data_IF_945890187156
#
_entry.id   IF_945890187156
#
_cell.length_a   1.000
_cell.length_b   1.000
_cell.length_c   1.000
_cell.angle_alpha   90.00
_cell.angle_beta   90.00
_cell.angle_gamma   90.00
#
_symmetry.space_group_name_H-M   'P 1'
#
loop_
_entity.id
_entity.type
_entity.pdbx_description
1 polymer ?
#
# COMPACT_ATOMS: atom_id res chain seq x y z
N UNK A 1 -1.07 1.55 -31.66
CA UNK A 1 -0.97 0.86 -30.70
C UNK A 1 -1.55 1.68 -29.82
N UNK A 2 -2.42 2.29 -28.67
CA UNK A 2 -3.07 2.31 -27.73
C UNK A 2 -2.26 1.40 -26.35
N UNK A 3 -1.39 2.06 -26.23
CA UNK A 3 -0.79 1.07 -24.89
C UNK A 3 -1.89 0.93 -23.89
N UNK A 4 -2.69 0.26 -23.68
CA UNK A 4 -3.93 0.07 -22.79
C UNK A 4 -2.94 0.55 -21.42
N UNK A 5 -2.33 1.37 -20.64
CA UNK A 5 -1.97 1.34 -19.63
C UNK A 5 -2.97 0.84 -18.34
N UNK A 6 -2.50 -0.27 -17.93
CA UNK A 6 -3.22 -0.71 -16.26
C UNK A 6 -3.01 -0.14 -15.71
N UNK A 7 -4.03 0.23 -14.35
CA UNK A 7 -3.93 1.00 -13.28
C UNK A 7 -2.53 -0.11 -12.15
N UNK A 8 -2.22 0.31 -11.81
CA UNK A 8 -0.99 0.20 -10.90
C UNK A 8 -1.42 1.27 -9.77
N UNK A 9 -0.44 0.47 -8.66
CA UNK A 9 -0.36 0.97 -7.27
C UNK A 9 0.92 0.12 -6.44
N UNK A 10 1.96 1.01 -5.97
CA UNK A 10 2.88 0.54 -5.45
C UNK A 10 3.17 1.21 -4.04
N UNK A 11 2.79 0.67 -2.70
CA UNK A 11 2.68 1.27 -1.38
C UNK A 11 4.54 1.13 -0.96
N UNK A 12 5.46 1.93 -1.13
CA UNK A 12 6.56 2.00 0.03
C UNK A 12 6.40 2.57 1.14
N UNK A 13 6.73 1.28 1.84
CA UNK A 13 6.37 1.96 3.34
C UNK A 13 7.80 1.55 4.09
N UNK A 14 7.91 2.60 4.62
CA UNK A 14 9.46 2.92 5.62
C UNK A 14 9.39 2.94 6.73
N UNK A 15 9.77 2.06 7.81
CA UNK A 15 10.16 2.02 9.26
C UNK A 15 11.12 2.72 9.64
N UNK A 16 10.37 4.29 10.24
CA UNK A 16 11.32 5.40 10.97
C UNK A 16 10.76 5.02 12.56
N UNK A 17 10.12 3.73 12.97
CA UNK A 17 10.01 3.56 14.27
C UNK A 17 11.57 3.16 15.06
N UNK A 18 11.73 4.02 15.97
CA UNK A 18 13.44 3.97 16.56
C UNK A 18 13.66 2.54 16.65
N UNK A 19 12.55 1.27 17.03
CA UNK A 19 12.43 -0.27 17.25
C UNK A 19 11.41 -0.68 16.90
N UNK A 20 11.18 -1.87 17.05
CA UNK A 20 10.18 -3.15 16.01
C UNK A 20 10.30 -2.91 14.64
N UNK A 21 9.08 -3.59 14.36
CA UNK A 21 8.80 -3.77 12.85
C UNK A 21 7.52 -3.35 12.78
N UNK A 22 7.40 -3.01 11.66
CA UNK A 22 6.12 -2.63 10.93
C UNK A 22 5.78 -3.85 10.25
N UNK A 23 4.58 -4.22 10.68
CA UNK A 23 3.65 -5.78 10.52
C UNK A 23 2.62 -5.55 9.74
N UNK A 24 2.33 -6.11 8.25
CA UNK A 24 1.16 -5.56 7.45
C UNK A 24 -0.44 -6.60 7.83
N UNK A 25 -1.49 -6.24 8.12
CA UNK A 25 -2.11 -6.70 8.45
C UNK A 25 -3.58 -6.78 7.84
N UNK A 26 -4.85 -7.96 8.03
CA UNK A 26 -5.78 -7.56 7.59
C UNK A 26 -6.16 -6.80 5.97
N UNK A 27 -5.39 -7.04 5.45
CA UNK A 27 -5.46 -7.12 3.61
C UNK A 27 -6.47 -7.48 3.12
N UNK A 28 -7.09 -6.85 2.51
CA UNK A 28 -8.13 -6.91 1.78
C UNK A 28 -8.32 -6.26 0.29
N UNK A 29 -8.72 -7.18 -0.54
CA UNK A 29 -7.99 -6.70 -2.44
C UNK A 29 -9.57 -6.86 -2.74
N UNK A 30 -10.75 -5.68 -2.82
CA UNK A 30 -11.70 -6.10 -3.62
C UNK A 30 -11.11 -5.42 -5.41
N UNK A 31 -10.30 -5.49 -5.68
CA UNK A 31 -9.69 -5.41 -7.04
C UNK A 31 -8.34 -5.36 -7.38
N UNK A 32 -7.68 -6.21 -8.42
CA UNK A 32 -6.68 -5.83 -8.98
C UNK A 32 -5.85 -7.07 -8.59
N UNK A 33 -4.55 -6.92 -8.40
CA UNK A 33 -3.79 -8.30 -7.87
C UNK A 33 -2.62 -7.89 -7.04
N UNK A 34 -2.72 -8.18 -6.38
CA UNK A 34 -0.88 -7.99 -5.67
C UNK A 34 0.09 -8.92 -6.08
N UNK A 35 1.26 -8.39 -6.07
CA UNK A 35 2.33 -8.58 -6.75
C UNK A 35 3.50 -8.61 -6.68
N UNK A 36 4.62 -9.17 -6.32
CA UNK A 36 6.22 -8.98 -5.92
C UNK A 36 6.90 -8.55 -7.58
N UNK A 37 7.51 -7.46 -7.42
CA UNK A 37 8.05 -7.02 -8.45
C UNK A 37 9.78 -7.76 -8.04
N UNK A 38 9.95 -8.63 -9.19
CA UNK A 38 11.31 -9.45 -9.21
C UNK A 38 11.57 -9.69 -10.59
N UNK A 39 12.81 -10.73 -11.15
CA UNK A 39 12.90 -10.55 -12.43
C UNK A 39 12.07 -11.58 -12.93
N UNK A 40 11.26 -12.27 -12.38
CA UNK A 40 10.08 -13.03 -12.87
C UNK A 40 8.78 -12.05 -11.68
N UNK A 41 8.04 -11.19 -11.91
CA UNK A 41 6.68 -10.91 -11.44
C UNK A 41 5.86 -12.17 -10.71
N UNK A 42 5.83 -12.23 -9.15
CA UNK A 42 5.55 -12.96 -8.66
C UNK A 42 4.05 -12.98 -8.14
N UNK A 43 2.66 -13.85 -8.61
CA UNK A 43 1.50 -13.14 -7.79
C UNK A 43 1.23 -13.72 -6.33
N UNK A 44 0.62 -12.93 -6.02
CA UNK A 44 0.78 -13.05 -4.23
C UNK A 44 -0.69 -13.12 -3.92
N UNK A 45 -0.90 -13.81 -2.34
CA UNK A 45 -2.49 -13.74 -2.10
C UNK A 45 -2.58 -12.39 -1.47
N UNK A 46 -3.51 -12.51 -0.74
CA UNK A 46 -3.57 -11.09 0.18
C UNK A 46 -2.89 -11.87 1.97
N UNK A 47 -3.01 -13.19 1.59
CA UNK A 47 -2.19 -13.54 3.00
C UNK A 47 -0.65 -13.48 2.51
N UNK A 48 -0.39 -13.48 1.77
CA UNK A 48 1.40 -13.58 1.47
C UNK A 48 1.37 -11.95 1.88
N UNK A 49 0.62 -11.32 1.52
CA UNK A 49 0.93 -9.65 1.64
C UNK A 49 0.79 -10.02 3.56
N UNK A 50 0.08 -10.18 3.89
CA UNK A 50 -0.03 -9.72 5.60
C UNK A 50 1.44 -10.85 6.06
N UNK A 51 1.98 -11.55 5.30
CA UNK A 51 3.30 -12.28 6.45
C UNK A 51 4.59 -11.05 6.16
N UNK A 52 4.35 -10.01 5.28
CA UNK A 52 5.38 -9.21 4.96
C UNK A 52 5.60 -8.06 6.66
N UNK A 53 6.57 -8.25 6.91
CA UNK A 53 7.27 -7.58 8.19
C UNK A 53 8.66 -6.52 7.40
N UNK A 54 8.58 -5.24 7.85
CA UNK A 54 9.50 -4.14 7.66
C UNK A 54 9.68 -4.29 8.96
N UNK A 55 11.51 -4.72 9.31
CA UNK A 55 11.87 -4.34 10.12
C UNK A 55 12.86 -2.81 10.12
N UNK A 56 12.69 -2.35 11.61
CA UNK A 56 13.48 -1.11 12.17
C UNK A 56 14.49 -0.80 10.62
N UNK A 57 13.97 0.49 10.65
CA UNK A 57 15.56 1.72 8.85
C UNK A 57 15.17 0.66 7.91
N UNK A 58 14.11 -0.05 7.75
CA UNK A 58 14.32 -0.67 6.39
C UNK A 58 13.01 -0.24 5.54
N UNK A 59 12.16 -0.64 4.50
CA UNK A 59 11.69 -0.04 3.79
C UNK A 59 11.01 -1.37 2.73
N UNK A 60 9.50 -2.02 2.53
CA UNK A 60 8.99 -2.55 1.57
C UNK A 60 8.17 -1.92 0.75
N UNK A 61 8.65 -2.68 -0.25
CA UNK A 61 6.82 -2.28 -1.58
C UNK A 61 5.75 -3.55 -1.88
N UNK A 62 4.80 -2.76 -1.66
CA UNK A 62 3.99 -3.80 -1.79
C UNK A 62 3.34 -3.53 -3.33
N UNK A 63 3.30 -4.19 -4.52
CA UNK A 63 2.60 -3.78 -5.74
C UNK A 63 1.54 -4.05 -6.15
N UNK A 64 0.48 -3.67 -6.71
CA UNK A 64 -0.66 -4.00 -6.65
C UNK A 64 -1.13 -3.78 -8.59
N UNK A 65 -1.38 -4.50 -9.25
CA UNK A 65 -2.00 -4.71 -10.70
C UNK A 65 -3.59 -4.67 -11.08
N UNK A 66 -4.10 -3.72 -12.12
CA UNK A 66 -5.43 -4.57 -12.63
C UNK A 66 -5.17 -4.89 -14.01
N UNK A 67 -5.88 -5.47 -14.30
CA UNK A 67 -6.39 -5.94 -15.89
C UNK A 67 -6.46 -5.10 -16.67
N UNK A 68 -6.13 -5.11 -17.56
CA UNK A 68 -6.41 -4.11 -19.42
C UNK A 68 -7.17 -5.22 -19.79
N UNK A 69 -7.36 -6.38 -20.14
CA UNK A 69 -8.13 -7.08 -20.79
C UNK A 69 -9.37 -7.28 -20.13
N UNK A 70 -9.27 -7.33 -18.76
CA UNK A 70 -10.47 -6.83 -17.88
C UNK A 70 -11.32 -6.00 -17.53
N UNK A 71 -10.28 -4.99 -18.11
CA UNK A 71 -11.27 -3.33 -17.29
C UNK A 71 -11.33 -2.85 -16.06
N UNK A 72 -10.63 -4.08 -15.44
CA UNK A 72 -10.27 -3.82 -13.50
C UNK A 72 -9.04 -2.95 -12.78
N UNK A 73 -9.64 -2.04 -12.29
CA UNK A 73 -8.56 -0.50 -11.83
C UNK A 73 -8.05 -1.85 -10.40
N UNK A 74 -7.30 -1.06 -9.19
CA UNK A 74 -7.04 -1.46 -7.79
C UNK A 74 -8.15 -1.05 -7.06
N UNK A 75 -8.00 -2.19 -6.36
CA UNK A 75 -8.83 -1.62 -4.84
C UNK A 75 -8.58 -2.60 -3.97
N UNK A 76 -8.54 -1.59 -2.28
CA UNK A 76 -8.06 -2.27 -1.45
C UNK A 76 -7.76 -1.74 -0.24
N UNK A 77 -7.69 -2.98 0.82
CA UNK A 77 -7.39 -2.03 2.10
C UNK A 77 -6.07 -2.81 2.67
N UNK A 78 -5.29 -2.42 3.58
CA UNK A 78 -4.57 -2.97 4.82
C UNK A 78 -4.47 -2.01 5.72
N UNK A 79 -3.88 -2.77 6.92
CA UNK A 79 -3.52 -2.24 8.08
C UNK A 79 -1.61 -2.54 8.25
N UNK A 80 -1.69 -1.07 9.15
CA UNK A 80 -0.19 -1.37 9.35
C UNK A 80 0.08 -1.21 10.99
N UNK A 81 0.69 -2.41 11.92
CA UNK A 81 0.87 -2.54 12.83
C UNK A 81 2.49 -2.25 13.49
N UNK A 82 2.76 -2.03 14.33
CA UNK A 82 3.68 -2.12 15.50
C UNK A 82 3.79 -3.23 16.37
N UNK A 83 4.78 -4.33 15.62
CA UNK A 83 4.71 -5.77 15.90
C UNK A 83 3.06 -6.43 15.94
N UNK A 84 2.71 -7.01 16.79
CA UNK A 84 1.94 -8.07 17.00
C UNK A 84 0.25 -7.33 17.09
N UNK A 85 0.48 -6.21 17.84
CA UNK A 85 -0.62 -6.05 18.48
C UNK A 85 -0.99 -3.91 18.46
N UNK A 86 0.18 -3.52 18.39
CA UNK A 86 0.20 -1.64 18.37
C UNK A 86 -0.35 -1.38 16.77
N UNK A 87 -1.96 -1.49 16.43
CA UNK A 87 -2.42 -0.52 15.48
C UNK A 87 -1.66 0.94 15.43
N UNK A 88 -1.07 0.97 14.38
CA UNK A 88 -0.74 2.20 13.80
C UNK A 88 -1.71 3.13 12.70
N UNK A 89 -2.19 2.91 11.22
CA UNK A 89 -2.96 3.03 10.83
C UNK A 89 -3.51 2.11 9.63
N UNK A 90 -4.71 2.54 9.19
CA UNK A 90 -5.42 1.32 8.19
C UNK A 90 -5.13 2.34 6.75
N UNK A 91 -4.71 1.55 5.96
CA UNK A 91 -4.84 2.15 4.64
C UNK A 91 -5.55 1.78 3.61
N UNK A 92 -6.19 2.55 2.70
CA UNK A 92 -7.42 2.23 1.66
C UNK A 92 -6.97 3.00 0.34
N UNK A 93 -7.24 2.43 -1.06
CA UNK A 93 -7.01 2.69 -2.17
C UNK A 93 -7.39 2.42 -2.57
N UNK A 94 -8.20 3.42 -3.98
CA UNK A 94 -8.47 2.95 -5.31
C UNK A 94 -8.12 4.17 -6.45
N UNK A 95 -7.74 3.12 -7.30
CA UNK A 95 -7.37 3.42 -8.76
C UNK A 95 -8.21 3.04 -9.61
N UNK A 96 -9.43 3.26 -10.27
CA UNK A 96 -10.14 2.51 -11.04
C UNK A 96 -9.70 2.60 -12.42
N UNK A 97 -10.26 1.89 -13.48
CA UNK A 97 -9.64 1.08 -14.43
C UNK A 97 -10.11 2.56 -15.43
N UNK A 98 -11.38 3.12 -15.13
CA UNK A 98 -11.51 4.20 -15.38
C UNK A 98 -10.99 5.14 -14.75
N UNK A 99 -9.82 6.39 -15.77
CA UNK A 99 -8.96 6.75 -15.26
C UNK A 99 -9.17 8.42 -14.92
N UNK A 100 -10.19 8.38 -13.85
CA UNK A 100 -10.66 9.43 -13.64
C UNK A 100 -10.59 9.07 -11.59
N UNK A 101 -10.20 9.98 -11.26
CA UNK A 101 -10.26 10.34 -9.84
C UNK A 101 -9.87 8.74 -8.77
N UNK A 102 -8.76 8.86 -8.87
CA UNK A 102 -7.59 8.19 -7.92
C UNK A 102 -7.99 8.59 -6.60
N UNK A 103 -8.04 7.97 -5.54
CA UNK A 103 -8.04 7.83 -4.37
C UNK A 103 -6.81 6.92 -3.25
N UNK A 104 -6.07 7.81 -2.13
CA UNK A 104 -5.37 6.71 -1.20
C UNK A 104 -5.84 7.81 0.13
N UNK A 105 -6.28 6.86 0.70
CA UNK A 105 -6.82 7.46 2.38
C UNK A 105 -5.95 6.95 4.01
N UNK A 106 -5.97 7.43 4.31
CA UNK A 106 -5.69 7.00 6.32
C UNK A 106 -6.83 7.57 6.70
N UNK A 107 -7.20 5.97 7.38
CA UNK A 107 -7.86 5.86 8.90
C UNK A 107 -7.48 5.40 9.56
N UNK A 108 -8.48 5.36 10.79
CA UNK A 108 -7.62 4.99 12.18
C UNK A 108 -6.34 4.92 12.49
N UNK A 109 -5.80 5.98 12.30
CA UNK A 109 -4.48 6.90 12.93
C UNK A 109 -4.32 6.85 14.37
N UNK A 110 -3.20 5.76 14.83
CA UNK A 110 -3.26 6.48 16.35
C UNK A 110 -1.70 7.24 16.42
N UNK A 111 -2.72 8.69 16.61
CA UNK A 111 -1.62 10.11 16.28
C UNK A 111 -1.36 10.13 17.67
N UNK A 112 -1.34 9.69 18.29
CA UNK A 112 -0.79 9.80 20.30
C UNK A 112 0.54 9.15 19.71
N UNK A 113 0.42 8.05 19.25
CA UNK A 113 1.97 7.43 19.43
C UNK A 113 2.49 7.45 17.85
N UNK A 114 2.03 7.89 16.64
CA UNK A 114 2.69 7.57 15.30
C UNK A 114 2.11 8.94 14.75
N UNK A 115 2.57 9.01 13.68
CA UNK A 115 3.16 10.22 12.78
C UNK A 115 3.21 9.07 11.30
N UNK A 116 2.26 9.31 10.67
CA UNK A 116 2.23 8.59 8.67
C UNK A 116 2.04 9.69 7.94
N UNK A 117 3.22 9.92 7.40
CA UNK A 117 3.61 10.72 6.08
C UNK A 117 3.46 10.06 4.77
N UNK A 118 2.36 10.70 4.19
CA UNK A 118 2.28 10.00 2.71
C UNK A 118 2.65 11.31 1.46
N UNK A 119 3.40 10.41 0.33
CA UNK A 119 3.37 11.22 -0.85
C UNK A 119 1.94 11.35 -1.10
N UNK A 120 2.10 13.00 -1.69
CA UNK A 120 1.10 13.36 -2.79
C UNK A 120 0.16 12.15 -4.14
N UNK A 121 -0.58 11.83 -4.42
CA UNK A 121 -1.37 11.11 -5.06
C UNK A 121 -1.45 11.83 -6.56
N UNK A 122 -1.60 11.39 -8.25
CA UNK A 122 -2.27 11.89 -9.23
C UNK A 122 -3.85 11.71 -8.94
N UNK A 123 -4.45 12.64 -9.19
CA UNK A 123 -5.52 12.30 -8.71
C UNK A 123 -6.48 11.46 -10.62
N UNK A 124 -5.61 11.81 -11.09
CA UNK A 124 -5.55 11.27 -12.83
C UNK A 124 -4.59 10.69 -13.25
N UNK A 125 -4.96 9.59 -14.34
CA UNK A 125 -4.01 8.72 -14.81
C UNK A 125 -3.92 7.25 -14.15
N UNK A 126 -2.84 6.63 -13.83
CA UNK A 126 -2.34 5.59 -12.84
C UNK A 126 -2.28 6.35 -11.62
N UNK A 127 -2.41 5.42 -10.83
CA UNK A 127 -2.29 5.63 -9.01
C UNK A 127 -0.82 5.45 -8.92
N UNK A 128 0.03 4.56 -9.31
CA UNK A 128 1.29 4.87 -9.35
C UNK A 128 2.15 4.55 -8.04
N UNK A 129 3.24 5.09 -7.61
CA UNK A 129 3.63 5.23 -6.53
C UNK A 129 4.30 6.17 -5.36
N UNK A 130 2.85 4.92 -4.59
CA UNK A 130 2.71 6.28 -2.85
C UNK A 130 3.75 5.59 -2.22
N UNK A 131 4.46 6.81 -0.98
CA UNK A 131 5.53 6.51 -0.18
C UNK A 131 4.87 6.64 1.10
N UNK A 132 4.85 5.98 1.94
CA UNK A 132 4.09 5.73 3.67
C UNK A 132 5.73 5.81 4.14
N UNK A 133 5.37 7.02 5.05
CA UNK A 133 6.71 6.51 6.12
C UNK A 133 5.96 6.92 7.31
N UNK A 134 6.22 6.09 8.43
CA UNK A 134 5.73 5.73 9.61
C UNK A 134 7.05 6.12 10.56
N UNK A 135 6.59 7.17 11.68
CA UNK A 135 7.70 7.31 13.00
C UNK A 135 6.59 7.54 14.07
N UNK A 136 7.37 7.81 14.72
CA UNK A 136 7.25 8.14 16.46
C UNK A 136 6.56 9.33 16.69
N UNK A 137 5.13 9.47 17.16
CA UNK A 137 4.91 10.80 17.34
C UNK A 137 6.12 11.95 18.52
N UNK A 138 6.52 12.86 17.96
CA UNK A 138 7.37 13.59 19.13
C UNK A 138 6.58 14.38 20.05
N UNK A 139 7.00 13.98 21.62
CA UNK A 139 5.75 14.87 22.62
C UNK A 139 7.48 15.74 22.87
#
# INVERSE_FOLDING_TARGET
>A
MEHHVTQRLSISVQNDLPKGNIVIKNTVIACGQPYEKSDIAKLLSPEDVNQIMIPHDENRTISFCGSATYRVGVEGTLDLYHDIDGQIVSLYWNGPWTRTHNQFDMANLNCEEYTVNMSPIQESGILGDVSVIVAQTSR
#
